data_IF_532726113257
#
_entry.id   IF_532726113257
#
_cell.length_a   1.000
_cell.length_b   1.000
_cell.length_c   1.000
_cell.angle_alpha   90.00
_cell.angle_beta   90.00
_cell.angle_gamma   90.00
#
_symmetry.space_group_name_H-M   'P 1'
#
loop_
_entity.id
_entity.type
_entity.pdbx_description
1 polymer ?
#
# COMPACT_ATOMS: atom_id res chain seq x y z
N UNK A 1 -2.28 21.27 -0.23
CA UNK A 1 -2.85 19.50 -0.27
C UNK A 1 -2.37 18.43 0.65
N UNK A 2 -2.56 17.46 1.43
CA UNK A 2 -2.23 16.68 2.68
C UNK A 2 -2.79 15.28 2.00
N UNK A 3 -2.62 15.16 1.12
CA UNK A 3 -3.01 13.66 0.35
C UNK A 3 -2.06 12.22 1.72
N UNK A 4 -3.06 11.14 1.51
CA UNK A 4 -2.57 10.38 2.77
C UNK A 4 -1.95 10.25 4.14
N UNK A 5 -3.28 11.14 4.77
CA UNK A 5 -2.89 12.23 5.96
C UNK A 5 -2.65 11.01 7.14
N UNK A 6 -3.07 10.24 7.43
CA UNK A 6 -3.03 8.96 8.00
C UNK A 6 -1.27 8.57 7.92
N UNK A 7 -0.95 8.08 6.53
CA UNK A 7 -0.19 7.54 6.61
C UNK A 7 1.22 8.64 6.69
N UNK A 8 1.07 9.92 6.23
CA UNK A 8 2.15 10.80 6.98
C UNK A 8 2.33 10.98 8.11
N UNK A 9 1.71 10.87 9.14
CA UNK A 9 1.58 10.96 10.79
C UNK A 9 1.95 9.53 11.27
N UNK A 10 1.97 8.13 10.54
CA UNK A 10 1.97 6.97 11.37
C UNK A 10 3.77 7.36 10.88
N UNK A 11 3.86 7.30 9.17
CA UNK A 11 6.06 7.80 9.20
C UNK A 11 6.79 8.92 10.25
N UNK A 12 5.77 9.88 11.17
CA UNK A 12 6.59 10.09 12.07
C UNK A 12 6.51 11.92 11.63
N UNK A 13 6.08 12.03 10.20
CA UNK A 13 5.96 13.35 9.82
C UNK A 13 5.34 14.57 10.10
N UNK A 14 4.79 14.11 11.33
CA UNK A 14 3.74 15.46 11.85
C UNK A 14 4.77 16.62 11.97
N UNK A 15 5.87 16.39 12.67
CA UNK A 15 6.44 18.22 13.03
C UNK A 15 6.92 18.64 11.62
N UNK A 16 7.51 18.12 10.62
CA UNK A 16 7.91 18.60 9.12
C UNK A 16 6.37 18.80 8.98
N UNK A 17 5.46 18.95 8.28
CA UNK A 17 4.24 18.95 7.86
C UNK A 17 4.09 20.19 8.64
N UNK A 18 3.43 20.55 10.00
CA UNK A 18 3.69 21.51 10.45
C UNK A 18 4.39 22.73 10.38
N UNK A 19 5.54 22.73 10.43
CA UNK A 19 6.57 23.50 9.54
C UNK A 19 6.24 23.63 8.64
N UNK A 20 6.43 22.78 7.82
CA UNK A 20 5.77 23.79 6.29
C UNK A 20 4.98 24.34 6.03
N UNK A 21 3.31 24.04 6.93
CA UNK A 21 2.65 25.22 7.31
C UNK A 21 2.76 26.38 8.04
N UNK A 22 3.27 26.37 8.45
CA UNK A 22 3.75 27.93 9.37
C UNK A 22 4.40 28.78 8.65
N UNK A 23 5.20 28.63 7.50
CA UNK A 23 6.05 28.93 6.71
C UNK A 23 4.93 29.96 5.54
N UNK A 24 3.42 29.39 5.60
CA UNK A 24 2.43 30.07 4.54
C UNK A 24 1.96 31.22 6.04
N UNK A 25 2.13 32.65 5.18
CA UNK A 25 1.76 33.69 6.20
C UNK A 25 0.12 34.19 5.75
N UNK A 26 -0.23 34.17 4.67
CA UNK A 26 -1.36 34.34 4.22
C UNK A 26 -2.57 33.05 4.46
N UNK A 27 -3.63 33.92 4.03
CA UNK A 27 -4.91 32.63 4.54
C UNK A 27 -4.92 31.50 3.19
N UNK A 28 -5.23 30.26 3.70
CA UNK A 28 -4.60 28.98 2.73
C UNK A 28 -6.43 28.15 2.42
N UNK A 29 -6.79 27.70 1.65
CA UNK A 29 -7.40 26.50 1.37
C UNK A 29 -6.67 25.15 1.97
N UNK A 30 -6.99 23.98 2.51
CA UNK A 30 -5.93 23.02 3.32
C UNK A 30 -7.70 22.31 2.66
N UNK A 31 -6.69 21.00 1.92
CA UNK A 31 -7.65 19.77 1.50
C UNK A 31 -6.46 18.94 2.11
N UNK A 32 -7.39 18.13 3.03
CA UNK A 32 -6.85 16.74 3.47
C UNK A 32 -7.50 15.44 3.12
N UNK A 33 -6.85 14.54 2.75
CA UNK A 33 -7.46 13.38 2.25
C UNK A 33 -6.64 12.44 3.03
N UNK A 34 -7.90 11.24 3.79
CA UNK A 34 -6.67 10.44 4.38
C UNK A 34 -8.05 9.02 4.33
N UNK A 35 -7.54 7.79 4.07
CA UNK A 35 -8.72 6.64 4.25
C UNK A 35 -8.95 6.15 5.07
N UNK A 36 -8.21 6.35 6.71
CA UNK A 36 -8.84 5.97 7.93
C UNK A 36 -8.70 7.50 9.04
N UNK A 37 -9.52 7.03 10.01
CA UNK A 37 -9.42 8.71 11.11
C UNK A 37 -9.21 8.31 12.40
N UNK A 38 -8.49 7.53 12.67
CA UNK A 38 -8.20 7.26 13.89
C UNK A 38 -7.87 8.42 14.92
N UNK A 39 -8.10 8.52 16.03
CA UNK A 39 -8.09 9.58 17.03
C UNK A 39 -6.86 10.58 16.42
N UNK A 40 -5.44 10.28 16.34
CA UNK A 40 -3.94 11.09 16.19
C UNK A 40 -5.02 11.63 14.73
N UNK A 41 -5.34 10.81 13.66
CA UNK A 41 -5.47 12.28 12.91
C UNK A 41 -6.50 12.88 12.98
N UNK A 42 -7.76 12.47 13.24
CA UNK A 42 -8.68 14.10 13.84
C UNK A 42 -8.15 14.68 14.69
N UNK A 43 -6.92 14.87 15.45
CA UNK A 43 -6.03 15.83 15.86
C UNK A 43 -5.46 16.44 15.19
N UNK A 44 -5.07 15.85 14.68
CA UNK A 44 -3.96 16.75 13.21
C UNK A 44 -5.02 17.37 12.78
N UNK A 45 -6.02 16.78 11.82
CA UNK A 45 -6.78 17.27 11.15
C UNK A 45 -7.38 18.94 11.87
N UNK A 46 -7.70 18.56 12.91
CA UNK A 46 -8.48 19.81 13.76
C UNK A 46 -7.58 20.99 13.83
N UNK A 47 -5.82 20.85 14.36
CA UNK A 47 -4.89 21.24 14.52
C UNK A 47 -4.56 22.15 12.87
N UNK A 48 -5.01 21.66 12.02
CA UNK A 48 -4.09 21.98 10.39
C UNK A 48 -5.35 22.36 9.45
N UNK A 49 -6.33 22.02 9.61
CA UNK A 49 -7.64 23.02 9.34
C UNK A 49 -8.57 24.23 9.76
N UNK A 50 -9.03 25.01 9.13
CA UNK A 50 -9.98 26.23 9.36
C UNK A 50 -11.52 25.67 9.02
N UNK A 51 -12.13 25.66 10.26
CA UNK A 51 -13.70 25.11 9.98
C UNK A 51 -14.01 24.02 9.00
N UNK A 52 -13.18 23.09 8.53
CA UNK A 52 -13.14 22.11 7.61
C UNK A 52 -14.72 21.22 7.41
N UNK A 53 -15.05 21.17 6.16
CA UNK A 53 -16.21 20.30 5.41
C UNK A 53 -15.96 19.16 5.50
N UNK A 54 -16.66 18.14 6.10
CA UNK A 54 -15.69 16.57 6.23
C UNK A 54 -17.13 16.22 5.75
N UNK A 55 -16.18 15.20 4.05
CA UNK A 55 -16.92 14.57 3.15
C UNK A 55 -16.66 13.26 3.89
N UNK A 56 -17.32 12.46 3.70
CA UNK A 56 -17.31 10.95 3.66
C UNK A 56 -17.76 10.13 2.77
N UNK A 57 -16.64 9.40 1.84
CA UNK A 57 -17.12 8.39 1.12
C UNK A 57 -17.54 6.76 1.66
N UNK A 58 -18.36 6.13 1.75
CA UNK A 58 -18.74 5.39 2.69
C UNK A 58 -18.23 5.20 4.12
N UNK A 59 -17.81 4.10 5.01
CA UNK A 59 -17.45 3.89 6.35
C UNK A 59 -15.87 4.36 6.78
N UNK A 60 -15.64 5.28 7.42
CA UNK A 60 -13.84 5.94 7.48
C UNK A 60 -13.68 4.41 8.15
N UNK A 61 -12.31 3.77 7.69
CA UNK A 61 -11.66 2.77 8.00
C UNK A 61 -12.51 1.17 7.81
N UNK A 62 -13.57 1.17 6.57
CA UNK A 62 -13.78 0.01 5.98
C UNK A 62 -13.10 -0.33 4.65
N UNK A 63 -12.62 -1.32 4.56
CA UNK A 63 -12.53 -1.95 3.07
C UNK A 63 -13.35 -1.54 2.18
N UNK A 64 -13.27 -1.02 0.90
CA UNK A 64 -14.00 -0.94 -0.09
C UNK A 64 -15.20 -2.16 -0.43
N UNK A 65 -16.06 -1.98 -0.61
CA UNK A 65 -17.33 -2.67 -0.37
C UNK A 65 -17.24 -3.55 -1.97
N UNK A 66 -17.10 -3.13 -2.53
CA UNK A 66 -16.26 -3.57 -4.06
C UNK A 66 -14.96 -4.37 -4.11
N UNK A 67 -14.18 -4.74 -3.18
CA UNK A 67 -13.27 -5.55 -2.99
C UNK A 67 -13.92 -6.91 -2.55
N UNK A 68 -13.78 -7.80 -3.12
CA UNK A 68 -14.34 -9.22 -2.47
C UNK A 68 -12.79 -9.62 -1.78
N UNK A 69 -13.46 -10.08 -0.88
CA UNK A 69 -11.92 -10.33 0.33
C UNK A 69 -12.37 -11.67 0.28
N UNK A 70 -11.00 -12.94 0.53
CA UNK A 70 -11.31 -13.89 0.55
C UNK A 70 -9.78 -14.36 1.95
N UNK A 71 -9.87 -15.50 2.74
CA UNK A 71 -9.15 -15.24 3.87
C UNK A 71 -8.69 -16.63 3.64
N UNK A 72 -7.61 -17.56 3.63
CA UNK A 72 -6.91 -18.96 3.33
C UNK A 72 -6.34 -19.13 4.47
N UNK A 73 -6.96 -20.11 5.82
CA UNK A 73 -5.64 -20.61 6.48
C UNK A 73 -4.76 -21.47 5.89
N UNK A 74 -3.48 -21.04 5.88
CA UNK A 74 -2.37 -22.27 5.31
C UNK A 74 -1.41 -21.87 6.35
N UNK A 75 -0.56 -22.96 6.46
CA UNK A 75 0.72 -22.77 7.61
C UNK A 75 1.75 -22.20 7.13
N UNK A 76 2.56 -21.99 7.82
CA UNK A 76 3.46 -20.95 7.17
C UNK A 76 4.77 -21.90 6.14
N UNK A 77 4.94 -23.05 6.71
CA UNK A 77 6.09 -23.71 5.67
C UNK A 77 5.40 -24.09 4.38
N UNK A 78 4.11 -23.69 3.61
CA UNK A 78 3.21 -24.32 2.87
C UNK A 78 2.74 -22.86 2.37
N UNK A 79 2.64 -21.75 2.79
CA UNK A 79 2.52 -20.38 1.93
C UNK A 79 3.25 -20.15 0.43
N UNK A 80 4.27 -20.40 0.64
CA UNK A 80 5.10 -20.43 -0.46
C UNK A 80 4.39 -21.16 -1.96
N UNK A 81 4.71 -22.64 -1.18
CA UNK A 81 4.15 -23.61 -2.23
C UNK A 81 2.43 -23.33 -2.75
N UNK A 82 1.22 -22.48 -1.66
CA UNK A 82 0.09 -22.49 -2.17
C UNK A 82 -0.07 -21.08 -2.50
N UNK A 83 0.74 -20.02 -2.81
CA UNK A 83 1.07 -19.08 -3.32
C UNK A 83 0.41 -19.36 -5.02
N UNK A 84 0.78 -20.40 -5.57
CA UNK A 84 0.55 -20.26 -6.71
C UNK A 84 -0.56 -20.99 -7.04
N UNK A 85 -0.89 -21.90 -5.88
CA UNK A 85 -3.02 -22.19 -6.82
C UNK A 85 -3.45 -20.83 -5.75
N UNK A 86 -3.31 -20.19 -5.44
CA UNK A 86 -4.31 -18.06 -4.95
C UNK A 86 -4.11 -17.85 -6.63
N UNK A 87 -2.82 -18.12 -7.05
CA UNK A 87 -2.59 -17.12 -8.44
C UNK A 87 -3.06 -17.57 -9.62
N UNK A 88 -4.06 -18.86 -9.68
CA UNK A 88 -4.61 -19.39 -10.24
C UNK A 88 -6.04 -18.84 -10.21
N UNK A 89 -6.38 -18.19 -9.16
CA UNK A 89 -8.10 -17.77 -8.82
C UNK A 89 -8.48 -16.50 -10.13
N UNK A 90 -7.53 -15.46 -10.22
CA UNK A 90 -7.94 -14.69 -11.20
C UNK A 90 -6.26 -14.04 -11.46
N UNK A 91 -6.41 -13.58 -12.83
CA UNK A 91 -5.29 -13.07 -13.72
C UNK A 91 -4.23 -11.90 -13.41
N UNK A 92 -3.25 -11.25 -14.08
CA UNK A 92 -2.80 -10.66 -13.66
C UNK A 92 -3.24 -9.31 -14.28
N UNK A 93 -3.29 -8.01 -13.82
CA UNK A 93 -1.65 -7.87 -12.74
C UNK A 93 -1.87 -8.13 -11.32
N UNK A 94 -0.92 -8.52 -10.28
CA UNK A 94 -1.41 -9.05 -9.20
C UNK A 94 -0.36 -8.25 -8.57
N UNK A 95 -0.43 -8.08 -7.04
CA UNK A 95 0.23 -7.60 -6.21
C UNK A 95 0.42 -8.06 -5.13
N UNK A 96 1.56 -8.54 -4.84
CA UNK A 96 1.93 -9.38 -3.40
C UNK A 96 2.80 -8.90 -2.31
N UNK A 97 2.05 -8.46 -0.81
CA UNK A 97 2.61 -7.37 -0.68
C UNK A 97 3.28 -8.74 0.66
N UNK A 98 4.70 -8.67 1.31
CA UNK A 98 4.74 -9.28 2.53
C UNK A 98 5.49 -8.42 3.29
N UNK A 99 5.66 -8.90 4.81
CA UNK A 99 6.17 -8.23 5.46
C UNK A 99 7.37 -7.61 5.95
N UNK A 100 7.96 -8.13 5.34
CA UNK A 100 9.94 -8.16 5.34
C UNK A 100 10.09 -8.57 4.23
N UNK A 101 11.62 -7.66 3.69
CA UNK A 101 12.10 -7.87 2.62
C UNK A 101 12.79 -9.38 2.30
N UNK A 102 12.76 -10.42 3.37
CA UNK A 102 13.45 -11.37 3.16
C UNK A 102 12.81 -12.65 2.40
N UNK A 103 11.31 -12.08 2.87
CA UNK A 103 9.91 -13.12 2.32
C UNK A 103 9.98 -12.32 0.87
N UNK A 104 10.22 -11.18 0.71
CA UNK A 104 9.80 -10.73 -0.80
C UNK A 104 10.56 -10.88 -1.42
N UNK A 105 12.32 -11.65 -1.01
CA UNK A 105 13.49 -12.17 -1.93
C UNK A 105 13.31 -13.65 -2.15
N UNK A 106 12.21 -14.23 -1.83
CA UNK A 106 11.80 -15.87 -0.94
C UNK A 106 10.82 -16.08 -1.93
N UNK A 107 10.22 -14.97 -1.73
CA UNK A 107 8.72 -15.25 -2.68
C UNK A 107 8.84 -14.84 -4.01
N UNK A 108 9.69 -14.15 -4.77
CA UNK A 108 10.27 -13.51 -6.26
C UNK A 108 11.41 -14.73 -7.11
N UNK A 109 12.17 -15.28 -6.38
CA UNK A 109 12.50 -16.24 -6.03
C UNK A 109 11.78 -17.51 -6.62
N UNK A 110 10.94 -17.87 -5.84
CA UNK A 110 10.21 -18.97 -6.00
C UNK A 110 9.28 -18.67 -7.21
N UNK A 111 8.45 -17.42 -7.64
CA UNK A 111 7.77 -17.07 -9.16
C UNK A 111 8.42 -17.46 -9.79
N UNK A 112 10.06 -17.06 -9.81
CA UNK A 112 11.10 -17.18 -11.15
C UNK A 112 11.51 -18.56 -11.23
N UNK A 113 11.44 -19.52 -10.47
CA UNK A 113 12.05 -20.69 -10.47
C UNK A 113 10.62 -21.65 -11.29
N UNK A 114 9.90 -21.18 -11.04
CA UNK A 114 8.39 -21.36 -11.44
C UNK A 114 7.91 -21.43 -12.80
N UNK A 115 8.75 -20.32 -13.67
CA UNK A 115 8.40 -19.37 -14.43
C UNK A 115 7.71 -18.46 -14.59
N UNK A 116 7.46 -17.70 -13.79
CA UNK A 116 5.89 -16.67 -13.83
C UNK A 116 7.05 -15.24 -13.21
N UNK A 117 6.48 -14.67 -14.56
CA UNK A 117 7.14 -13.17 -14.72
C UNK A 117 6.44 -12.03 -13.94
N UNK A 118 7.28 -12.27 -12.27
CA UNK A 118 7.38 -11.25 -11.51
C UNK A 118 8.79 -10.11 -11.57
N UNK A 119 8.39 -9.48 -10.50
CA UNK A 119 9.57 -8.41 -9.86
C UNK A 119 9.28 -8.06 -8.77
N UNK A 120 9.86 -7.37 -7.73
CA UNK A 120 10.43 -7.19 -6.66
C UNK A 120 10.78 -6.00 -6.11
N UNK A 121 10.36 -5.50 -5.11
CA UNK A 121 10.39 -4.07 -4.66
C UNK A 121 10.66 -4.18 -3.24
N UNK A 122 11.68 -3.64 -2.87
CA UNK A 122 11.75 -3.59 -1.43
C UNK A 122 12.78 -2.31 -0.87
N UNK A 123 12.63 -1.64 0.80
CA UNK A 123 13.79 -0.97 0.74
C UNK A 123 15.29 -1.19 0.32
N UNK A 124 15.87 -1.93 -0.04
CA UNK A 124 16.95 -2.55 -0.12
C UNK A 124 18.06 -2.24 -1.82
N UNK A 125 16.49 -1.67 -2.69
CA UNK A 125 16.61 -1.98 -4.06
C UNK A 125 17.06 -0.38 -4.15
N UNK A 126 18.17 -0.24 -5.23
CA UNK A 126 18.65 1.26 -5.77
C UNK A 126 17.48 1.75 -5.93
N UNK A 127 17.23 3.23 -6.41
CA UNK A 127 16.19 3.77 -6.91
C UNK A 127 16.11 3.55 -8.38
N UNK A 128 17.36 3.07 -9.03
CA UNK A 128 17.30 2.69 -10.36
C UNK A 128 16.52 1.29 -10.59
N UNK A 129 16.85 0.67 -9.63
CA UNK A 129 16.29 -1.01 -10.01
C UNK A 129 14.86 -0.60 -9.44
N UNK A 130 14.04 -0.62 -8.51
CA UNK A 130 12.96 -0.29 -8.10
C UNK A 130 12.12 1.01 -9.31
N UNK A 131 12.77 1.89 -10.24
CA UNK A 131 11.97 2.57 -11.13
C UNK A 131 11.92 1.48 -12.17
N UNK A 132 12.56 0.91 -12.51
CA UNK A 132 12.57 -0.29 -13.48
C UNK A 132 11.74 -1.12 -13.39
N UNK A 133 11.60 -1.86 -11.91
CA UNK A 133 10.74 -2.75 -11.60
C UNK A 133 9.54 -2.54 -11.80
N UNK A 134 9.07 -0.90 -11.12
CA UNK A 134 7.78 -0.31 -11.23
C UNK A 134 7.41 -0.12 -12.26
N UNK A 135 8.19 0.41 -13.61
CA UNK A 135 8.09 0.40 -15.15
C UNK A 135 7.69 -0.73 -15.83
N UNK A 136 8.33 -2.32 -15.27
CA UNK A 136 8.34 -3.55 -15.74
C UNK A 136 6.59 -4.33 -15.51
N UNK A 137 6.29 -3.44 -14.40
CA UNK A 137 4.97 -3.91 -14.03
C UNK A 137 4.21 -3.14 -14.79
N UNK A 138 3.70 -1.66 -14.95
CA UNK A 138 2.86 -0.72 -14.93
C UNK A 138 3.04 -0.83 -16.86
N UNK A 139 3.86 -1.67 -17.59
CA UNK A 139 3.63 -1.71 -18.58
C UNK A 139 3.18 -2.62 -19.34
N UNK A 140 2.87 -3.48 -18.17
CA UNK A 140 2.08 -5.29 -18.35
C UNK A 140 3.57 -6.06 -19.08
N UNK A 141 4.56 -6.03 -18.76
CA UNK A 141 5.86 -6.79 -19.21
C UNK A 141 6.48 -7.96 -17.44
N UNK A 142 5.48 -7.21 -16.97
CA UNK A 142 5.72 -8.45 -15.66
C UNK A 142 3.99 -8.32 -15.14
N UNK A 143 3.99 -9.73 -14.60
CA UNK A 143 2.43 -10.03 -14.26
C UNK A 143 2.11 -9.57 -12.81
N UNK A 144 3.37 -10.14 -12.24
CA UNK A 144 3.04 -9.95 -10.92
C UNK A 144 4.43 -8.74 -9.95
N UNK A 145 3.89 -8.10 -8.96
CA UNK A 145 5.15 -7.31 -8.30
C UNK A 145 4.72 -7.66 -6.74
N UNK A 146 5.95 -7.99 -6.24
CA UNK A 146 6.16 -8.71 -4.94
C UNK A 146 6.78 -7.17 -4.41
N UNK A 147 6.31 -6.77 -2.94
CA UNK A 147 7.01 -6.11 -2.21
C UNK A 147 6.49 -5.58 -0.65
N UNK A 148 6.96 -4.89 -0.12
CA UNK A 148 6.81 -4.55 1.34
C UNK A 148 5.94 -3.23 1.11
N UNK A 149 4.91 -2.80 2.70
CA UNK A 149 4.13 -2.18 2.68
C UNK A 149 5.21 -0.55 1.98
N UNK A 150 6.40 -0.50 2.47
CA UNK A 150 7.10 0.99 2.74
C UNK A 150 7.38 0.84 1.45
N UNK A 151 7.94 0.31 0.19
CA UNK A 151 8.35 0.27 -0.65
C UNK A 151 7.40 0.04 -1.64
N UNK A 152 6.16 -0.18 -1.82
CA UNK A 152 5.19 0.01 -2.18
C UNK A 152 4.29 1.57 -2.25
N UNK A 153 4.25 2.48 -1.18
CA UNK A 153 3.73 3.48 -0.70
C UNK A 153 4.04 4.29 -1.46
N UNK A 154 3.19 5.08 -2.21
CA UNK A 154 3.02 6.37 -3.00
C UNK A 154 3.13 5.81 -4.59
N UNK A 155 2.99 4.58 -5.08
CA UNK A 155 3.02 4.10 -6.09
C UNK A 155 1.21 3.72 -6.31
N UNK A 156 1.01 4.51 -7.26
CA UNK A 156 -0.26 4.28 -7.99
C UNK A 156 -0.59 3.46 -9.45
N UNK A 157 -1.32 2.17 -9.31
CA UNK A 157 -0.62 0.71 -10.03
C UNK A 157 -2.27 0.72 -10.48
N UNK A 158 -2.77 1.06 -11.64
CA UNK A 158 -4.00 1.16 -12.55
C UNK A 158 -4.45 -0.40 -12.92
N UNK A 159 -5.56 -0.21 -12.53
CA UNK A 159 -5.88 -1.56 -12.93
C UNK A 159 -5.62 -3.14 -12.48
N UNK A 160 -5.17 -3.11 -10.60
CA UNK A 160 -4.88 -4.25 -10.32
C UNK A 160 -5.73 -5.38 -9.94
N UNK A 161 -6.01 -6.83 -10.73
CA UNK A 161 -6.83 -7.91 -10.62
C UNK A 161 -6.86 -8.62 -9.38
N UNK A 162 -5.88 -8.79 -8.69
CA UNK A 162 -5.98 -9.92 -7.82
C UNK A 162 -4.62 -8.84 -6.27
N UNK A 163 -4.86 -8.19 -5.41
CA UNK A 163 -4.06 -8.08 -4.38
C UNK A 163 -4.27 -9.36 -3.35
N UNK A 164 -2.80 -10.04 -3.45
CA UNK A 164 -2.49 -10.94 -2.30
C UNK A 164 -1.86 -10.12 -0.78
N UNK A 165 -2.05 -10.80 0.27
CA UNK A 165 -1.91 -10.89 1.41
C UNK A 165 -0.37 -11.89 1.61
N UNK A 166 0.54 -12.13 1.49
CA UNK A 166 1.05 -13.23 2.05
C UNK A 166 1.26 -13.72 3.35
N UNK A 167 1.54 -12.03 3.78
CA UNK A 167 1.75 -11.40 5.05
C UNK A 167 0.81 -10.75 5.82
N UNK A 168 -0.14 -11.41 6.62
CA UNK A 168 -1.21 -10.65 7.04
C UNK A 168 -0.62 -9.22 7.71
N UNK A 169 -1.04 -8.19 7.11
CA UNK A 169 -0.64 -6.64 8.24
C UNK A 169 -0.76 -6.62 9.88
N UNK A 170 0.16 -5.96 10.58
CA UNK A 170 -0.39 -6.20 11.70
C UNK A 170 -1.18 -5.18 11.99
N UNK A 171 -2.19 -3.92 11.79
CA UNK A 171 -3.04 -3.15 11.79
C UNK A 171 -3.74 -3.35 10.68
N UNK A 172 -5.42 -2.69 10.69
CA UNK A 172 -6.14 -2.52 9.91
C UNK A 172 -6.05 -1.43 9.02
N UNK A 173 -5.48 -0.44 9.48
CA UNK A 173 -5.18 0.59 8.35
C UNK A 173 -4.16 0.30 7.40
N UNK A 174 -3.28 -0.09 7.08
CA UNK A 174 -2.41 -0.94 6.18
C UNK A 174 -2.81 -2.10 5.66
N UNK A 175 -3.90 -3.45 6.26
CA UNK A 175 -4.87 -3.89 5.50
C UNK A 175 -5.67 -3.43 4.45
N UNK A 176 -6.30 -1.96 4.73
CA UNK A 176 -7.42 -1.40 3.72
C UNK A 176 -6.49 -0.78 3.01
N UNK A 177 -5.23 -0.10 3.26
CA UNK A 177 -4.85 0.28 2.52
C UNK A 177 -4.01 -0.42 1.19
N UNK A 178 -3.40 -1.89 1.33
CA UNK A 178 -3.56 -3.21 0.51
C UNK A 178 -4.15 -3.21 -0.42
N UNK A 179 -5.42 -3.42 -0.07
CA UNK A 179 -6.60 -4.02 -0.98
C UNK A 179 -7.13 -2.85 -1.36
N UNK A 180 -7.12 -1.17 -1.21
CA UNK A 180 -7.93 -0.28 -1.88
C UNK A 180 -6.39 0.17 -2.84
#
# INVERSE_FOLDING_TARGET
>A
VLDEADRLIDLGFEEEVRNTLDHFSNQRQTLLFSATMPKKIQEFAKSTLVNPIIINVGRAGAANLDVIQEVEYVKEEFKLSYLLEVLQKTGPPVLIFCENKKDVDDVHEYLLLKGVNAVAIHGNLGQSERQEAINLFREGKKDILVGTDVASKGLDFPSIEHVINYDMPKDIENYIHRIG
#
